data_IF_874597254001
#
_entry.id   IF_874597254001
#
_cell.length_a   1.000
_cell.length_b   1.000
_cell.length_c   1.000
_cell.angle_alpha   90.00
_cell.angle_beta   90.00
_cell.angle_gamma   90.00
#
_symmetry.space_group_name_H-M   'P 1'
#
loop_
_entity.id
_entity.type
_entity.pdbx_description
1 polymer ?
#
# COMPACT_ATOMS: atom_id res chain seq x y z
N UNK A 1 -10.91 24.18 8.90
CA UNK A 1 -11.47 23.17 9.33
C UNK A 1 -12.07 22.40 7.24
N UNK A 2 -12.31 23.10 6.61
CA UNK A 2 -12.51 22.75 5.39
C UNK A 2 -12.02 22.02 4.10
N UNK A 3 -10.62 22.32 4.10
CA UNK A 3 -9.98 21.40 3.00
C UNK A 3 -9.91 20.14 3.25
N UNK A 4 -9.44 19.52 3.90
CA UNK A 4 -8.90 18.08 4.56
C UNK A 4 -10.09 17.36 4.38
N UNK A 5 -11.72 17.72 4.55
CA UNK A 5 -13.06 16.79 4.33
C UNK A 5 -12.57 16.94 2.67
N UNK A 6 -12.81 18.03 1.90
CA UNK A 6 -12.65 17.99 0.32
C UNK A 6 -11.99 17.06 -0.12
N UNK A 7 -10.69 17.40 0.36
CA UNK A 7 -9.99 16.54 -0.44
C UNK A 7 -9.87 14.87 -0.50
N UNK A 8 -10.48 14.73 0.83
CA UNK A 8 -11.15 13.09 1.09
C UNK A 8 -11.81 13.08 0.57
N UNK A 9 -12.78 13.95 -0.01
CA UNK A 9 -14.11 13.64 -0.95
C UNK A 9 -13.77 13.58 -2.42
N UNK A 10 -12.67 14.28 -2.34
CA UNK A 10 -12.36 13.91 -4.05
C UNK A 10 -11.61 12.80 -3.97
N UNK A 11 -10.66 12.23 -3.34
CA UNK A 11 -9.51 10.60 -3.61
C UNK A 11 -10.77 9.85 -3.56
N UNK A 12 -11.69 9.84 -2.41
CA UNK A 12 -12.95 8.92 -2.49
C UNK A 12 -13.79 8.98 -3.69
N UNK A 13 -13.70 9.82 -4.03
CA UNK A 13 -15.08 9.93 -5.54
C UNK A 13 -14.13 9.21 -6.49
N UNK A 14 -12.60 10.26 -7.02
CA UNK A 14 -12.04 9.02 -7.61
C UNK A 14 -11.70 8.01 -7.64
N UNK A 15 -11.74 7.29 -6.51
CA UNK A 15 -11.63 5.98 -6.45
C UNK A 15 -13.16 5.17 -6.38
N UNK A 16 -13.94 5.51 -6.22
CA UNK A 16 -15.51 5.08 -6.77
C UNK A 16 -15.63 5.29 -7.94
N UNK A 17 -14.94 5.99 -8.43
CA UNK A 17 -14.79 6.42 -10.68
C UNK A 17 -14.46 5.19 -11.03
N UNK A 18 -13.48 4.31 -10.03
CA UNK A 18 -13.07 3.01 -11.15
C UNK A 18 -13.89 1.66 -10.77
N UNK A 19 -14.91 2.15 -10.24
CA UNK A 19 -15.99 1.00 -9.90
C UNK A 19 -16.73 0.91 -11.29
N UNK A 20 -16.67 0.57 -11.88
CA UNK A 20 -17.18 1.18 -13.46
C UNK A 20 -17.69 -0.58 -13.72
N UNK A 21 -19.17 -1.17 -13.61
CA UNK A 21 -19.77 -1.96 -13.59
C UNK A 21 -19.80 -3.30 -12.19
N UNK A 22 -20.58 -4.06 -12.87
CA UNK A 22 -20.69 -5.39 -12.07
C UNK A 22 -19.69 -6.25 -11.70
N UNK A 23 -18.72 -5.96 -12.61
CA UNK A 23 -17.31 -6.93 -12.30
C UNK A 23 -16.01 -6.40 -12.50
N UNK A 24 -16.45 -5.18 -11.77
CA UNK A 24 -15.14 -3.91 -12.19
C UNK A 24 -14.21 -4.80 -10.59
N UNK A 25 -12.76 -4.65 -11.29
CA UNK A 25 -11.75 -5.19 -10.54
C UNK A 25 -11.94 -4.10 -9.11
N UNK A 26 -11.35 -5.09 -7.78
CA UNK A 26 -11.16 -3.88 -6.70
C UNK A 26 -10.20 -3.40 -7.22
N UNK A 27 -10.03 -2.04 -6.89
CA UNK A 27 -8.75 -0.64 -7.11
C UNK A 27 -8.30 -0.41 -5.98
N UNK A 28 -6.68 -0.52 -6.20
CA UNK A 28 -5.96 0.35 -4.72
C UNK A 28 -5.41 1.67 -5.63
N UNK A 29 -5.46 2.43 -5.08
CA UNK A 29 -4.77 4.12 -5.29
C UNK A 29 -3.71 4.16 -3.88
N UNK A 30 -2.83 4.95 -4.44
CA UNK A 30 -2.30 5.45 -3.48
C UNK A 30 -2.12 6.89 -3.51
N UNK A 31 -1.64 8.00 -2.41
CA UNK A 31 -1.45 9.48 -2.73
C UNK A 31 -0.05 10.25 -1.26
N UNK A 32 0.47 10.57 -1.21
CA UNK A 32 1.84 11.03 -0.44
C UNK A 32 1.03 10.90 0.90
N UNK A 33 -0.17 10.70 1.19
CA UNK A 33 -0.63 10.64 2.60
C UNK A 33 -1.59 10.10 2.58
N UNK A 34 -2.64 8.92 1.70
CA UNK A 34 -3.23 8.39 1.83
C UNK A 34 -3.49 7.07 1.08
N UNK A 35 -4.02 6.05 1.67
CA UNK A 35 -4.48 5.05 1.07
C UNK A 35 -5.86 4.36 0.51
N UNK A 36 -6.40 4.01 -0.66
CA UNK A 36 -7.36 3.99 -0.96
C UNK A 36 -7.78 2.27 -1.90
N UNK A 37 -8.97 1.95 -0.80
CA UNK A 37 -9.24 0.53 -1.72
C UNK A 37 -10.67 1.01 -2.18
N UNK A 38 -11.20 0.73 -3.76
CA UNK A 38 -12.38 0.49 -3.88
C UNK A 38 -12.55 -1.02 -4.45
N UNK A 39 -13.80 -1.69 -4.27
CA UNK A 39 -14.29 -2.96 -4.00
C UNK A 39 -15.78 -2.99 -4.54
N UNK A 40 -16.64 -4.27 -4.78
CA UNK A 40 -18.07 -4.36 -4.77
C UNK A 40 -18.60 -3.89 -6.16
N UNK A 41 -17.82 -3.74 -7.23
CA UNK A 41 -18.88 -3.82 -8.80
C UNK A 41 -20.54 -2.91 -8.42
N UNK A 42 -21.22 -3.70 -8.65
CA UNK A 42 -22.31 -3.25 -8.74
C UNK A 42 -23.12 -2.46 -7.18
N UNK A 43 -22.30 -2.82 -6.19
CA UNK A 43 -22.62 -1.78 -5.07
C UNK A 43 -21.35 -1.41 -4.25
N UNK A 44 -20.86 -0.60 -5.27
CA UNK A 44 -19.11 -0.25 -4.56
C UNK A 44 -19.25 0.32 -3.38
N UNK A 45 -18.29 0.12 -2.79
CA UNK A 45 -17.51 0.45 -1.56
C UNK A 45 -15.82 0.86 -1.66
N UNK A 46 -15.90 1.98 -0.91
CA UNK A 46 -14.75 2.15 -0.11
C UNK A 46 -14.72 2.35 0.87
N UNK A 47 -12.99 2.06 0.94
CA UNK A 47 -12.02 2.01 2.20
C UNK A 47 -11.13 3.46 1.76
N UNK A 48 -10.70 4.40 2.59
CA UNK A 48 -9.67 5.17 2.91
C UNK A 48 -8.65 5.13 3.78
N UNK A 49 -7.71 4.95 3.98
CA UNK A 49 -6.93 5.04 5.31
C UNK A 49 -6.11 6.40 5.09
N UNK A 50 -6.30 6.95 6.25
CA UNK A 50 -5.08 8.34 6.69
C UNK A 50 -3.42 7.80 6.75
N UNK A 51 -3.27 7.03 5.61
CA UNK A 51 -1.63 7.07 5.45
C UNK A 51 -1.40 6.49 4.18
N UNK A 52 -0.30 7.30 3.77
CA UNK A 52 0.40 6.93 2.11
C UNK A 52 1.98 7.15 2.60
N UNK A 53 2.72 6.93 1.43
CA UNK A 53 3.95 6.44 1.80
C UNK A 53 5.08 7.92 2.07
N UNK A 54 4.57 9.25 1.38
CA UNK A 54 5.44 10.20 2.24
C UNK A 54 5.12 10.51 3.77
N UNK A 55 3.68 9.97 3.84
CA UNK A 55 3.35 10.98 5.53
C UNK A 55 4.00 9.60 6.40
N UNK A 56 4.05 8.26 5.83
CA UNK A 56 4.60 7.62 6.30
C UNK A 56 5.91 7.43 6.90
N UNK A 57 6.76 7.87 5.79
CA UNK A 57 8.46 7.65 5.76
C UNK A 57 8.40 9.12 6.42
N UNK A 58 7.22 9.99 6.72
CA UNK A 58 7.90 11.29 7.26
C UNK A 58 8.64 11.51 8.87
N UNK A 59 8.59 10.34 9.54
CA UNK A 59 9.15 10.11 10.57
C UNK A 59 10.19 9.46 10.63
N UNK A 60 11.11 9.33 9.33
CA UNK A 60 12.20 8.12 9.13
C UNK A 60 13.49 9.53 9.24
N UNK A 61 14.67 9.12 9.55
CA UNK A 61 15.73 9.46 8.88
C UNK A 61 16.18 9.31 7.33
N UNK A 62 16.84 9.88 6.83
CA UNK A 62 17.16 9.27 5.71
C UNK A 62 17.56 8.26 5.73
N UNK A 63 17.57 7.14 4.42
CA UNK A 63 18.29 6.24 4.64
C UNK A 63 17.38 5.00 5.26
N UNK A 64 17.72 4.07 5.37
CA UNK A 64 17.33 2.77 5.82
C UNK A 64 16.57 2.89 7.09
N UNK A 65 15.12 2.74 7.29
CA UNK A 65 14.15 3.10 8.87
C UNK A 65 15.53 2.16 9.94
N UNK A 66 15.30 2.52 11.25
CA UNK A 66 15.38 1.99 12.31
C UNK A 66 14.68 0.71 12.84
N UNK A 67 14.74 0.37 13.46
CA UNK A 67 13.84 -0.93 13.75
C UNK A 67 12.77 -0.57 14.50
N UNK A 68 12.87 1.01 15.58
CA UNK A 68 11.87 1.32 16.08
C UNK A 68 11.22 2.30 15.19
N UNK A 69 11.52 2.62 13.93
CA UNK A 69 11.02 3.59 13.27
C UNK A 69 9.96 2.56 12.07
N UNK A 70 10.33 1.32 11.86
CA UNK A 70 9.34 0.31 11.54
C UNK A 70 8.24 -0.24 12.42
N UNK A 71 8.71 -0.74 13.75
CA UNK A 71 7.63 -1.08 14.96
C UNK A 71 6.74 0.43 14.70
N UNK A 72 6.79 1.62 14.60
CA UNK A 72 5.73 2.73 14.91
C UNK A 72 5.31 2.71 13.66
N UNK A 73 5.82 2.59 12.80
CA UNK A 73 5.13 3.04 11.43
C UNK A 73 4.19 1.73 11.43
N UNK A 74 4.42 0.24 11.53
CA UNK A 74 3.59 -0.82 11.72
C UNK A 74 2.17 -0.60 12.69
N UNK A 75 2.93 -0.35 13.93
CA UNK A 75 1.62 -0.02 14.73
C UNK A 75 0.27 1.19 14.40
N UNK A 76 1.07 2.13 13.70
CA UNK A 76 0.34 3.61 12.76
C UNK A 76 -0.30 3.03 11.99
N UNK A 77 0.16 2.06 11.11
CA UNK A 77 -1.16 1.37 9.66
C UNK A 77 -2.00 0.45 10.28
N UNK A 78 -1.53 -0.45 11.11
CA UNK A 78 -2.23 -1.21 12.16
C UNK A 78 -3.21 -0.77 12.63
N UNK A 79 -3.18 0.63 13.79
CA UNK A 79 -4.05 1.23 14.60
C UNK A 79 -5.26 2.03 13.45
N UNK A 80 -5.06 2.31 12.06
CA UNK A 80 -5.56 2.80 10.85
C UNK A 80 -6.46 1.96 10.43
N UNK A 81 -6.13 0.61 10.31
CA UNK A 81 -6.99 -0.15 9.13
C UNK A 81 -7.73 -0.55 10.46
N UNK A 82 -7.39 -1.04 11.73
CA UNK A 82 -8.51 -1.32 12.78
C UNK A 82 -9.69 -0.11 12.92
N UNK A 83 -9.69 1.10 13.08
CA UNK A 83 -9.93 1.96 12.67
C UNK A 83 -10.69 2.14 12.00
N UNK A 84 -10.98 2.35 10.49
CA UNK A 84 -11.67 2.31 9.49
C UNK A 84 -12.60 1.02 9.31
N UNK A 85 -12.13 -0.36 10.02
CA UNK A 85 -12.36 -1.58 9.85
C UNK A 85 -13.67 -1.50 10.88
N UNK A 86 -13.60 -0.69 12.09
CA UNK A 86 -14.57 -0.96 13.08
C UNK A 86 -15.59 0.14 12.87
N UNK A 87 -15.44 1.02 11.75
CA UNK A 87 -16.03 2.09 11.46
C UNK A 87 -17.42 1.55 10.39
N UNK A 88 -16.42 0.97 9.23
CA UNK A 88 -16.96 0.28 8.04
C UNK A 88 -17.50 -0.84 7.91
N UNK A 89 -16.66 -1.97 9.07
CA UNK A 89 -16.71 -3.21 8.47
C UNK A 89 -14.98 -3.32 7.46
N UNK A 90 -14.70 -4.24 7.78
CA UNK A 90 -13.48 -5.14 6.94
C UNK A 90 -14.16 -5.59 5.53
N UNK A 91 -13.49 -5.23 4.61
CA UNK A 91 -13.27 -5.33 3.18
C UNK A 91 -13.51 -7.11 3.15
N UNK A 92 -13.98 -7.98 2.10
CA UNK A 92 -14.32 -9.03 1.43
C UNK A 92 -12.67 -9.31 1.40
N UNK A 93 -12.75 -10.73 1.44
CA UNK A 93 -12.06 -11.38 0.31
C UNK A 93 -11.39 -11.58 -1.24
N UNK A 94 -10.45 -10.73 -1.29
CA UNK A 94 -10.27 -10.29 -2.62
C UNK A 94 -8.71 -11.28 -3.51
N UNK A 95 -8.74 -11.93 -4.47
CA UNK A 95 -7.86 -12.82 -5.08
C UNK A 95 -7.13 -11.54 -5.63
N UNK A 96 -7.45 -10.21 -5.78
CA UNK A 96 -6.34 -9.42 -6.48
C UNK A 96 -7.14 -7.90 -6.20
N UNK A 97 -6.03 -7.00 -6.45
CA UNK A 97 -6.49 -5.67 -6.71
C UNK A 97 -5.63 -4.90 -7.81
N UNK A 98 -6.34 -4.49 -8.71
CA UNK A 98 -5.70 -3.52 -10.10
C UNK A 98 -4.99 -2.65 -9.24
N UNK A 99 -3.58 -1.40 -9.50
CA UNK A 99 -3.17 -0.73 -8.90
C UNK A 99 -2.31 0.19 -9.91
N UNK A 100 -3.18 1.53 -11.13
CA UNK A 100 -2.42 1.46 -11.55
C UNK A 100 -1.75 2.83 -11.54
N UNK A 101 -1.12 2.73 -10.08
CA UNK A 101 -0.27 4.14 -9.99
C UNK A 101 1.11 3.38 -10.39
N UNK A 102 2.13 4.73 -10.33
CA UNK A 102 3.32 4.41 -11.13
C UNK A 102 4.30 2.84 -9.76
N UNK A 103 4.55 3.55 -8.51
CA UNK A 103 5.17 3.59 -7.42
C UNK A 103 5.00 2.56 -6.99
N UNK A 104 4.17 1.37 -7.14
CA UNK A 104 4.16 -0.43 -6.61
C UNK A 104 4.82 -1.02 -7.89
N UNK A 105 4.96 -0.20 -9.31
CA UNK A 105 5.82 -0.84 -10.80
C UNK A 105 6.89 -1.17 -10.44
N UNK A 106 7.32 0.64 -9.61
CA UNK A 106 8.92 0.67 -9.33
C UNK A 106 9.36 0.09 -8.30
N UNK A 107 8.40 -0.12 -7.14
CA UNK A 107 8.21 -1.10 -5.86
C UNK A 107 9.28 -2.53 -6.92
N UNK A 108 7.76 -2.97 -7.54
CA UNK A 108 8.07 -4.55 -8.20
C UNK A 108 9.12 -5.09 -8.72
N UNK A 109 9.52 -3.52 -9.46
CA UNK A 109 11.33 -3.82 -10.63
C UNK A 109 12.31 -4.07 -9.35
N UNK A 110 11.70 -2.99 -8.02
CA UNK A 110 13.07 -3.05 -7.23
C UNK A 110 13.40 -4.97 -6.77
N UNK A 111 12.04 -5.16 -6.46
CA UNK A 111 12.03 -6.77 -5.72
C UNK A 111 12.27 -7.69 -6.81
N UNK A 112 12.49 -7.23 -7.67
CA UNK A 112 12.90 -8.22 -8.92
C UNK A 112 12.16 -8.84 -10.32
N UNK A 113 10.67 -7.93 -10.08
CA UNK A 113 9.61 -8.43 -11.01
C UNK A 113 9.89 -7.55 -12.37
N UNK A 114 9.32 -8.01 -13.40
CA UNK A 114 9.44 -7.32 -14.47
C UNK A 114 8.92 -5.93 -14.73
N UNK A 115 10.07 -4.91 -14.86
CA UNK A 115 9.67 -3.42 -15.07
C UNK A 115 8.08 -3.09 -16.31
N UNK A 116 7.83 -3.61 -17.25
CA UNK A 116 7.49 -3.69 -18.40
C UNK A 116 6.55 -4.84 -18.33
N UNK A 117 4.79 -4.58 -19.19
CA UNK A 117 3.78 -5.49 -19.40
C UNK A 117 2.79 -5.11 -17.99
N UNK A 118 2.01 -6.15 -18.07
CA UNK A 118 1.30 -6.87 -17.08
C UNK A 118 1.98 -7.37 -15.98
N UNK A 119 1.82 -6.68 -14.51
CA UNK A 119 2.94 -7.71 -13.56
C UNK A 119 1.92 -7.66 -12.40
N UNK A 120 2.45 -9.06 -11.58
CA UNK A 120 1.51 -9.50 -10.31
C UNK A 120 2.13 -9.39 -9.24
N UNK A 121 2.58 -8.81 -8.45
CA UNK A 121 2.92 -8.34 -7.42
C UNK A 121 2.23 -9.49 -6.29
N UNK A 122 2.93 -10.69 -5.67
CA UNK A 122 2.41 -11.41 -4.54
C UNK A 122 2.84 -10.97 -3.34
N UNK A 123 1.64 -11.51 -2.34
CA UNK A 123 2.22 -11.08 -1.26
C UNK A 123 3.41 -11.81 -0.53
N UNK A 124 3.90 -13.11 -0.79
CA UNK A 124 4.95 -13.30 -0.71
C UNK A 124 6.17 -12.09 -1.20
N UNK A 125 6.07 -11.86 -2.43
CA UNK A 125 7.44 -11.22 -2.83
C UNK A 125 7.41 -9.94 -1.83
N UNK A 126 6.29 -9.08 -1.95
CA UNK A 126 5.82 -8.22 -0.62
C UNK A 126 6.63 -8.36 0.77
N UNK A 127 6.23 -9.97 0.94
CA UNK A 127 6.63 -10.30 2.40
C UNK A 127 8.34 -10.52 2.73
N UNK A 128 8.62 -11.21 1.58
CA UNK A 128 10.24 -11.15 0.97
C UNK A 128 10.89 -10.02 0.97
N UNK A 129 10.57 -8.99 0.33
CA UNK A 129 10.72 -7.72 0.33
C UNK A 129 11.08 -7.25 1.49
N UNK A 130 9.93 -7.25 2.54
CA UNK A 130 9.98 -6.60 4.22
C UNK A 130 10.44 -7.16 4.77
N UNK A 131 11.16 -8.50 4.61
CA UNK A 131 12.29 -9.43 5.74
C UNK A 131 13.56 -8.93 5.30
N UNK A 132 13.86 -8.36 4.25
CA UNK A 132 14.89 -7.39 4.01
C UNK A 132 15.12 -6.21 4.52
N UNK A 133 13.87 -5.92 4.26
CA UNK A 133 14.27 -4.17 4.99
C UNK A 133 13.77 -3.70 6.58
N UNK A 134 13.75 -5.28 6.91
CA UNK A 134 13.39 -5.17 8.32
C UNK A 134 15.28 -5.62 8.58
N UNK A 135 15.60 -6.76 8.29
CA UNK A 135 17.31 -6.75 8.28
C UNK A 135 18.20 -6.03 8.48
N UNK A 136 18.04 -4.87 7.32
CA UNK A 136 18.43 -3.55 7.15
C UNK A 136 18.40 -2.60 8.14
N UNK A 137 16.98 -2.80 8.92
CA UNK A 137 16.83 -2.25 10.24
C UNK A 137 17.72 -2.37 11.19
N UNK A 138 18.02 -3.28 11.10
CA UNK A 138 18.97 -4.27 12.15
C UNK A 138 20.22 -3.90 12.25
N UNK A 139 20.92 -3.55 11.33
CA UNK A 139 22.17 -3.37 10.56
C UNK A 139 22.91 -4.24 10.02
N UNK A 140 22.45 -5.32 9.19
CA UNK A 140 22.53 -5.47 8.09
C UNK A 140 22.43 -5.32 6.98
N UNK A 141 23.61 -4.41 6.15
CA UNK A 141 23.17 -3.80 5.15
C UNK A 141 23.70 -4.21 4.13
N UNK A 142 24.08 -5.33 3.77
CA UNK A 142 24.22 -6.42 2.98
C UNK A 142 23.39 -6.84 2.33
N UNK A 143 21.68 -7.26 2.86
CA UNK A 143 20.45 -7.17 2.49
C UNK A 143 19.84 -6.31 1.26
N UNK A 144 20.52 -5.30 1.52
CA UNK A 144 19.76 -4.18 0.73
C UNK A 144 19.57 -4.39 -0.79
N UNK A 145 20.16 -5.49 -1.33
CA UNK A 145 20.42 -5.62 -2.65
C UNK A 145 19.27 -5.86 -3.50
N UNK A 146 18.16 -4.99 -4.18
CA UNK A 146 16.62 -4.68 -4.45
C UNK A 146 15.84 -4.32 -3.48
N UNK A 147 15.99 -3.40 -2.42
CA UNK A 147 15.20 -2.85 -1.81
C UNK A 147 14.82 -1.16 -2.93
N UNK A 148 14.10 -0.48 -2.44
CA UNK A 148 14.12 0.65 -2.68
C UNK A 148 15.26 1.60 -1.97
N UNK A 149 15.58 2.28 -2.06
CA UNK A 149 16.92 3.50 -2.39
C UNK A 149 16.35 4.34 -1.18
N UNK A 150 14.86 5.20 -1.45
CA UNK A 150 14.14 5.93 -1.24
C UNK A 150 13.30 5.78 0.13
N UNK A 151 13.02 6.95 0.72
CA UNK A 151 12.20 6.02 2.08
C UNK A 151 10.65 6.33 1.53
N UNK A 152 10.48 6.66 0.24
CA UNK A 152 8.84 6.69 0.40
C UNK A 152 8.56 4.87 -0.53
N UNK A 153 9.63 4.74 -1.25
CA UNK A 153 9.56 3.33 -1.72
C UNK A 153 9.81 2.34 -0.61
N UNK A 154 10.33 2.23 0.29
CA UNK A 154 10.27 1.85 1.72
C UNK A 154 9.31 1.87 2.59
N UNK A 155 8.78 2.88 3.21
CA UNK A 155 7.09 3.34 3.29
C UNK A 155 6.14 2.44 2.54
N UNK A 156 5.83 2.48 1.11
CA UNK A 156 5.46 1.64 0.30
C UNK A 156 5.31 0.14 0.44
N UNK A 157 6.67 -0.28 0.53
CA UNK A 157 6.76 -1.86 0.73
C UNK A 157 6.12 -2.02 2.05
N UNK A 158 6.61 -1.62 3.37
CA UNK A 158 5.75 -1.30 4.64
C UNK A 158 4.23 -1.51 4.37
N UNK A 159 3.48 -0.33 3.53
CA UNK A 159 2.11 -0.29 3.67
C UNK A 159 1.63 -1.26 2.83
N UNK A 160 2.12 -2.06 2.24
CA UNK A 160 1.56 -3.05 1.01
C UNK A 160 1.81 -4.46 1.97
N UNK A 161 2.87 -4.51 2.43
CA UNK A 161 2.58 -5.56 3.21
C UNK A 161 1.50 -5.60 4.41
N UNK A 162 1.37 -4.70 5.20
CA UNK A 162 0.24 -4.35 6.33
C UNK A 162 -1.16 -4.92 5.58
N UNK A 163 -1.17 -3.98 3.84
CA UNK A 163 -2.63 -3.88 3.67
C UNK A 163 -2.51 -5.75 3.54
N UNK A 164 -1.98 -6.18 2.68
CA UNK A 164 -2.22 -7.64 2.07
C UNK A 164 -1.83 -8.73 3.39
N UNK A 165 -1.62 -8.03 4.51
CA UNK A 165 -2.16 -9.06 5.66
C UNK A 165 -3.39 -8.74 6.42
N UNK A 166 -3.95 -7.87 6.65
CA UNK A 166 -5.04 -7.72 6.98
C UNK A 166 -5.83 -7.05 6.06
N UNK A 167 -5.53 -6.82 5.31
CA UNK A 167 -6.90 -7.49 3.99
C UNK A 167 -6.62 -8.60 3.35
N UNK A 168 -7.64 -9.15 3.44
CA UNK A 168 -7.56 -10.58 2.87
C UNK A 168 -7.07 -10.62 1.17
N UNK A 169 -5.66 -9.71 0.58
CA UNK A 169 -5.40 -9.71 -0.78
C UNK A 169 -4.24 -10.14 -0.86
N UNK A 170 -4.59 -11.39 -1.88
CA UNK A 170 -3.65 -12.38 -2.09
C UNK A 170 -2.42 -11.43 -3.14
N UNK A 171 -3.04 -10.47 -4.11
CA UNK A 171 -2.04 -10.53 -5.09
C UNK A 171 -2.26 -8.68 -5.81
N UNK A 172 -1.20 -7.93 -6.13
CA UNK A 172 -1.83 -6.88 -6.90
C UNK A 172 -1.36 -6.55 -8.49
N UNK A 173 -2.21 -6.52 -9.09
CA UNK A 173 -2.27 -6.04 -10.74
C UNK A 173 -1.43 -4.91 -10.96
N UNK A 174 -0.68 -4.86 -11.72
CA UNK A 174 0.09 -3.63 -11.98
C UNK A 174 -0.16 -3.86 -13.83
N UNK A 175 -1.47 -2.84 -14.47
CA UNK A 175 -1.41 -2.47 -15.33
C UNK A 175 -0.34 -2.26 -16.32
N UNK A 176 -0.22 -2.93 -17.29
CA UNK A 176 1.01 -2.65 -18.36
C UNK A 176 1.37 -1.09 -18.80
#
# INVERSE_FOLDING_TARGET
MSTDHLLTSDFAEALLATQTGPQAPATLRFDATRTGLAFGGTVPAVRVYAFGPASLARHWHPGFPTPAQLEYAIAAVEDELMRVHRHCGPPPSLASAVCPDPEPRALAASLGLPGSGRVQLLREAVEHGFGRLAACAEGRPSDSGGLPQDTNGMALLLILRELMHHLPLAALELPA
#
